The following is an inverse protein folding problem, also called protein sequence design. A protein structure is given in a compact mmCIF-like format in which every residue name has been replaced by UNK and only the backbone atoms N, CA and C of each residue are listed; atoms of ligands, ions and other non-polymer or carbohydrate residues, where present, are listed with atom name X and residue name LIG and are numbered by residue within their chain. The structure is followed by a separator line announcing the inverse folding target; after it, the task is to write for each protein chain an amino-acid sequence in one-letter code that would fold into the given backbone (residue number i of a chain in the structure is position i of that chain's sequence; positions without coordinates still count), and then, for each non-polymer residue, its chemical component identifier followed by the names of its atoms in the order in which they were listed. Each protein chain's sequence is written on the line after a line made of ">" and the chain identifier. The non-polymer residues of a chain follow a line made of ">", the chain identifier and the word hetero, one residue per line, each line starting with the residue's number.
data_IF_916170629280
#
_entry.id   IF_916170629280
#
_cell.length_a   1.000
_cell.length_b   1.000
_cell.length_c   1.000
_cell.angle_alpha   90.00
_cell.angle_beta   90.00
_cell.angle_gamma   90.00
#
_symmetry.space_group_name_H-M   'P 1'
#
loop_
_entity.id
_entity.type
_entity.pdbx_description
1 polymer ?
#
# COMPACT_ATOMS: atom_id res chain seq x y z
N UNK A 1 5.80 -21.06 4.81
CA UNK A 1 5.69 -20.27 6.10
C UNK A 1 7.12 -20.32 7.09
N UNK A 2 7.84 -21.05 6.83
CA UNK A 2 8.96 -21.04 7.19
C UNK A 2 9.80 -20.11 6.46
N UNK A 3 10.22 -20.80 4.95
CA UNK A 3 10.83 -20.40 4.08
C UNK A 3 10.57 -18.81 3.62
N UNK A 4 9.59 -18.12 4.89
CA UNK A 4 9.59 -16.38 3.99
C UNK A 4 10.19 -16.16 5.25
N UNK A 5 10.82 -16.61 6.73
CA UNK A 5 11.82 -16.25 7.67
C UNK A 5 13.03 -16.43 7.39
N UNK A 6 13.54 -17.22 6.95
CA UNK A 6 14.72 -16.81 6.10
C UNK A 6 15.05 -15.58 5.26
N UNK A 7 14.70 -15.32 4.84
CA UNK A 7 14.75 -14.07 3.64
C UNK A 7 14.56 -12.84 4.39
N UNK A 8 14.17 -12.46 5.53
CA UNK A 8 14.49 -11.29 5.68
C UNK A 8 15.38 -11.06 6.93
N UNK A 9 16.67 -11.09 6.40
CA UNK A 9 17.78 -10.49 7.61
C UNK A 9 18.12 -8.79 6.49
N UNK A 10 17.55 -7.89 7.61
CA UNK A 10 18.28 -6.36 6.24
C UNK A 10 19.50 -6.55 7.17
N UNK A 11 19.83 -5.42 6.13
CA UNK A 11 21.82 -5.63 6.59
C UNK A 11 22.30 -3.90 7.09
N UNK A 12 20.85 -3.04 6.75
CA UNK A 12 21.11 -1.48 7.06
C UNK A 12 19.97 -1.51 7.69
N UNK A 13 20.64 -0.35 9.25
CA UNK A 13 19.89 0.27 9.84
C UNK A 13 18.56 1.21 10.29
N UNK A 14 18.61 1.43 8.36
CA UNK A 14 17.54 2.09 7.43
C UNK A 14 16.26 1.80 7.14
N UNK A 15 16.09 0.63 7.11
CA UNK A 15 15.31 -0.88 6.29
C UNK A 15 14.31 -1.11 6.21
N UNK A 16 12.77 -1.39 5.80
CA UNK A 16 11.89 -1.74 6.27
C UNK A 16 11.70 -2.64 5.48
N UNK A 17 11.45 -3.91 5.77
CA UNK A 17 10.69 -5.26 4.72
C UNK A 17 9.22 -5.07 5.18
N UNK A 18 8.34 -5.42 4.52
CA UNK A 18 6.98 -5.72 4.57
C UNK A 18 6.62 -6.84 4.11
N UNK A 19 5.85 -8.19 4.41
CA UNK A 19 5.71 -9.11 3.71
C UNK A 19 4.35 -9.30 3.64
N UNK A 20 2.87 -9.30 3.17
CA UNK A 20 1.90 -10.00 3.20
C UNK A 20 1.51 -11.25 2.32
N UNK A 21 1.01 -12.41 2.71
CA UNK A 21 0.71 -13.34 1.93
C UNK A 21 -0.82 -12.94 1.71
N UNK A 22 -1.22 -12.79 0.47
CA UNK A 22 -2.96 -12.50 0.28
C UNK A 22 -3.51 -13.68 -0.64
N UNK A 23 -4.48 -13.99 -0.54
CA UNK A 23 -5.53 -15.24 -1.68
C UNK A 23 -5.67 -14.23 -2.60
N UNK A 24 -4.87 -14.03 -3.55
CA UNK A 24 -5.50 -13.42 -5.03
C UNK A 24 -4.42 -14.04 -6.38
N UNK A 25 -4.94 -14.29 -7.04
CA UNK A 25 -4.00 -13.92 -8.53
C UNK A 25 -2.70 -12.81 -8.04
N UNK A 26 -1.77 -12.85 -8.89
CA UNK A 26 -0.53 -11.96 -8.91
C UNK A 26 -1.01 -10.76 -10.12
N UNK A 27 -1.73 -11.03 -11.00
CA UNK A 27 -2.49 -10.14 -11.82
C UNK A 27 -3.57 -8.94 -11.38
N UNK A 28 -3.96 -9.76 -10.11
CA UNK A 28 -5.21 -8.92 -9.38
C UNK A 28 -4.48 -7.89 -8.66
N UNK A 29 -3.36 -8.88 -7.31
CA UNK A 29 -2.41 -8.38 -6.87
C UNK A 29 -2.11 -6.89 -7.62
N UNK A 30 -1.06 -6.67 -8.77
CA UNK A 30 -0.28 -5.69 -9.26
C UNK A 30 -1.68 -4.72 -9.99
N UNK A 31 -2.66 -5.26 -9.93
CA UNK A 31 -4.30 -4.34 -10.02
C UNK A 31 -4.34 -3.79 -9.41
N UNK A 32 -4.54 -3.83 -7.82
CA UNK A 32 -4.51 -3.08 -6.81
C UNK A 32 -4.01 -2.21 -7.05
N UNK A 33 -2.38 -2.37 -7.08
CA UNK A 33 -1.12 -1.12 -7.07
C UNK A 33 -1.64 -0.20 -8.17
N UNK A 34 -1.68 -0.72 -9.34
CA UNK A 34 -1.63 -0.20 -10.63
C UNK A 34 -2.69 1.16 -10.73
N UNK A 35 -3.64 0.66 -10.25
CA UNK A 35 -4.96 1.35 -10.61
C UNK A 35 -5.36 2.22 -9.45
N UNK A 36 -5.16 3.90 -9.47
CA UNK A 36 -5.69 4.37 -8.59
C UNK A 36 -6.55 4.27 -7.88
N UNK A 37 -8.12 3.86 -8.60
CA UNK A 37 -9.36 3.82 -8.44
C UNK A 37 -9.80 2.44 -6.87
N UNK A 38 -8.43 1.82 -7.52
CA UNK A 38 -8.33 0.70 -6.58
C UNK A 38 -7.65 0.71 -5.39
N UNK A 39 -6.14 1.63 -5.63
CA UNK A 39 -5.57 1.77 -4.39
C UNK A 39 -5.89 2.96 -3.65
N UNK A 40 -6.81 3.97 -3.62
CA UNK A 40 -7.39 4.68 -2.98
C UNK A 40 -8.37 4.05 -1.75
N UNK A 41 -8.81 2.91 -1.86
CA UNK A 41 -9.84 2.09 -0.79
C UNK A 41 -8.73 1.50 0.08
N UNK A 42 -7.30 1.32 0.05
CA UNK A 42 -6.73 0.42 0.68
C UNK A 42 -5.50 0.83 0.97
N UNK A 43 -5.01 1.94 0.46
CA UNK A 43 -3.76 2.68 0.83
C UNK A 43 -3.55 3.32 1.98
N UNK A 44 -2.55 3.17 2.90
CA UNK A 44 -2.15 4.12 4.09
C UNK A 44 -3.28 3.38 5.37
N UNK A 45 -3.09 3.95 6.34
CA UNK A 45 -3.20 3.55 7.86
C UNK A 45 -5.23 4.00 7.40
N UNK A 46 -5.60 2.81 8.53
CA UNK A 46 -7.59 2.94 8.51
C UNK A 46 -7.89 4.15 9.15
N UNK A 47 -8.65 5.04 8.76
CA UNK A 47 -9.18 6.08 8.82
C UNK A 47 -8.78 7.15 8.53
N UNK A 48 -8.04 7.01 7.03
CA UNK A 48 -7.64 8.17 5.89
C UNK A 48 -8.38 7.86 4.68
N UNK A 49 -8.53 9.15 4.12
CA UNK A 49 -9.33 8.67 3.22
C UNK A 49 -7.92 9.24 2.49
N UNK A 50 -7.90 8.66 0.84
CA UNK A 50 -6.83 8.56 -0.14
C UNK A 50 -7.12 9.89 -1.32
N UNK A 51 -6.73 11.01 -1.91
CA UNK A 51 -7.16 11.46 -3.42
C UNK A 51 -5.90 11.07 -4.24
N UNK A 52 -5.64 10.79 -5.20
CA UNK A 52 -5.03 10.55 -5.78
C UNK A 52 -4.95 11.74 -7.33
N UNK A 53 -3.81 12.26 -7.50
CA UNK A 53 -4.01 13.27 -8.33
C UNK A 53 -3.24 12.82 -9.49
N UNK A 54 -2.07 12.16 -9.49
CA UNK A 54 -1.38 11.68 -10.16
C UNK A 54 -0.88 10.18 -10.14
N UNK A 55 -0.81 9.62 -10.80
CA UNK A 55 -0.76 7.74 -10.56
C UNK A 55 -0.11 7.33 -12.13
N UNK A 56 1.13 7.47 -12.23
CA UNK A 56 1.98 7.17 -13.86
C UNK A 56 2.79 5.50 -13.10
N UNK A 57 2.07 4.38 -13.23
CA UNK A 57 2.87 3.45 -12.69
C UNK A 57 3.79 3.00 -13.87
N UNK A 58 4.77 3.92 -14.36
CA UNK A 58 5.89 3.32 -15.51
C UNK A 58 6.96 4.07 -15.01
N UNK A 59 8.35 3.08 -15.55
CA UNK A 59 9.69 4.26 -15.19
C UNK A 59 9.99 5.69 -15.56
N UNK A 60 10.15 6.34 -14.52
CA UNK A 60 9.91 7.81 -14.58
C UNK A 60 8.72 8.43 -14.13
N UNK A 61 7.88 7.81 -14.35
CA UNK A 61 6.07 7.96 -13.80
C UNK A 61 6.41 8.95 -12.64
N UNK A 62 5.29 9.34 -12.44
CA UNK A 62 4.79 10.34 -10.90
C UNK A 62 3.77 10.00 -10.24
N UNK A 63 3.82 9.61 -9.14
CA UNK A 63 2.58 9.39 -8.38
C UNK A 63 2.36 10.86 -7.03
N UNK A 64 1.14 11.19 -6.98
CA UNK A 64 1.10 12.34 -6.47
C UNK A 64 -0.66 12.37 -5.64
N UNK A 65 -0.48 11.91 -4.46
CA UNK A 65 -1.55 11.97 -3.82
C UNK A 65 -1.53 12.91 -2.35
N UNK A 66 -2.93 12.79 -1.62
CA UNK A 66 -3.01 13.60 -0.37
C UNK A 66 -3.89 12.77 0.19
N UNK A 67 -3.65 11.99 1.43
CA UNK A 67 -3.72 11.70 2.27
C UNK A 67 -4.42 12.41 3.88
N UNK A 68 -5.44 13.18 3.90
CA UNK A 68 -5.50 13.70 4.97
C UNK A 68 -6.42 12.68 6.04
N UNK A 69 -5.87 12.82 7.18
CA UNK A 69 -6.55 12.30 8.30
C UNK A 69 -8.49 13.21 8.58
N UNK A 70 -8.96 11.69 8.81
CA UNK A 70 -10.25 11.71 9.37
C UNK A 70 -10.83 11.36 10.31
N UNK A 71 -10.98 12.50 11.00
CA UNK A 71 -11.48 12.12 12.47
C UNK A 71 -13.22 11.46 12.85
N UNK A 72 -13.72 11.32 11.89
CA UNK A 72 -14.98 10.85 11.57
C UNK A 72 -15.35 9.48 12.23
N UNK A 73 -14.24 8.52 12.36
CA UNK A 73 -14.67 7.25 12.30
C UNK A 73 -13.82 6.79 14.06
N UNK A 74 -13.97 7.04 14.87
CA UNK A 74 -12.96 7.12 15.96
C UNK A 74 -14.48 7.14 16.36
N UNK A 75 -15.67 7.13 16.84
CA UNK A 75 -16.72 7.35 17.43
C UNK A 75 -17.94 6.45 17.46
N UNK A 76 -17.89 5.27 17.06
CA UNK A 76 -18.46 3.77 16.45
C UNK A 76 -17.55 2.93 17.23
N UNK A 77 -17.31 2.44 18.76
CA UNK A 77 -16.94 1.45 18.78
C UNK A 77 -18.65 0.84 19.30
#
# INVERSE_FOLDING_TARGET
>A
MELLREIIKTTADTEIITIRVVNANSSIAYKAWADPNHLKNWWGPNGFTNTFHEHDLQHGGKWKFTMPWTRRRQLRK
#
